data_IF_338276430564
#
_entry.id   IF_338276430564
#
_cell.length_a   1.000
_cell.length_b   1.000
_cell.length_c   1.000
_cell.angle_alpha   90.00
_cell.angle_beta   90.00
_cell.angle_gamma   90.00
#
_symmetry.space_group_name_H-M   'P 1'
#
loop_
_entity.id
_entity.type
_entity.pdbx_description
1 polymer ?
#
# COMPACT_ATOMS: atom_id res chain seq x y z
N UNK A 1 -0.05 -4.09 -1.53
CA UNK A 1 -1.12 -3.60 -1.96
C UNK A 1 -1.44 -1.65 -0.84
N UNK A 2 -1.22 -2.44 0.05
CA UNK A 2 -1.57 -0.53 0.96
C UNK A 2 -0.44 -0.26 0.84
N UNK A 3 0.92 -0.23 0.87
CA UNK A 3 2.19 0.81 0.89
C UNK A 3 1.86 1.26 -1.06
N UNK A 4 1.23 0.31 -1.88
CA UNK A 4 0.74 0.85 -3.70
C UNK A 4 -0.20 2.16 -3.00
N UNK A 5 -1.12 1.61 -2.42
CA UNK A 5 -2.33 2.56 -1.92
C UNK A 5 -1.44 3.73 -1.48
N UNK A 6 -0.73 3.74 -0.26
CA UNK A 6 -0.46 5.07 -0.06
C UNK A 6 0.22 6.35 -0.51
N UNK A 7 1.35 5.40 -1.40
CA UNK A 7 1.92 6.02 -2.46
C UNK A 7 1.22 6.72 -3.11
N UNK A 8 0.13 6.06 -3.89
CA UNK A 8 -0.76 6.20 -5.13
C UNK A 8 -1.32 7.80 -4.63
N UNK A 9 -1.46 8.50 -3.71
CA UNK A 9 -1.86 9.49 -2.92
C UNK A 9 -1.15 10.73 -2.80
N UNK A 10 0.15 10.20 -3.32
CA UNK A 10 1.27 11.77 -3.45
C UNK A 10 2.70 11.20 -2.88
N UNK A 11 3.49 11.20 -3.48
CA UNK A 11 4.92 11.38 -2.89
C UNK A 11 5.39 11.25 -1.79
N UNK A 12 6.05 10.35 -0.89
CA UNK A 12 6.42 9.78 0.19
C UNK A 12 7.92 9.53 0.14
N UNK A 13 8.33 9.78 1.53
CA UNK A 13 9.90 9.46 2.12
C UNK A 13 9.06 8.20 2.76
N UNK A 14 10.20 7.06 3.33
CA UNK A 14 9.36 5.74 3.25
C UNK A 14 8.96 5.81 5.13
N UNK A 15 9.61 6.89 6.18
CA UNK A 15 8.21 6.89 7.00
C UNK A 15 7.31 7.29 6.54
N UNK A 16 7.26 8.20 6.36
CA UNK A 16 5.64 9.27 5.45
C UNK A 16 4.83 7.80 5.16
N UNK A 17 5.46 6.74 3.97
CA UNK A 17 4.13 5.92 3.95
C UNK A 17 3.69 5.33 4.98
N UNK A 18 4.69 4.86 6.39
CA UNK A 18 3.67 4.35 7.08
C UNK A 18 3.12 5.36 8.02
N UNK A 19 3.31 6.58 8.39
CA UNK A 19 2.66 7.71 8.89
C UNK A 19 0.84 7.35 8.08
N UNK A 20 1.09 7.58 6.99
CA UNK A 20 -0.04 7.53 5.68
C UNK A 20 -1.15 6.37 5.71
N UNK A 21 0.04 5.41 5.75
CA UNK A 21 -1.22 3.78 6.56
C UNK A 21 -1.50 4.02 7.92
N UNK A 22 -0.92 4.47 8.79
CA UNK A 22 -1.65 4.74 9.83
C UNK A 22 -2.89 5.52 10.14
N UNK A 23 -2.11 6.99 9.93
CA UNK A 23 -3.66 7.78 9.20
C UNK A 23 -4.50 7.10 8.40
N UNK A 24 -4.99 6.59 7.13
CA UNK A 24 -5.96 6.36 6.39
C UNK A 24 -6.47 5.16 7.21
N UNK A 25 -6.10 4.40 7.82
CA UNK A 25 -6.76 3.80 8.86
C UNK A 25 -7.14 3.28 9.68
N UNK A 26 -7.52 4.87 10.47
CA UNK A 26 -7.81 5.51 11.40
C UNK A 26 -7.28 4.53 13.02
N UNK A 27 -5.98 4.39 12.86
CA UNK A 27 -4.98 4.29 13.48
C UNK A 27 -5.30 3.04 13.96
N UNK A 28 -5.85 2.29 13.16
CA UNK A 28 -5.89 0.45 13.30
C UNK A 28 -5.17 -0.49 12.79
N UNK A 29 -3.96 0.32 11.95
CA UNK A 29 -3.13 -0.75 10.93
C UNK A 29 -2.09 0.19 11.34
N UNK A 30 -0.90 -0.39 12.07
CA UNK A 30 0.25 0.12 12.56
C UNK A 30 1.25 -1.00 11.86
N UNK A 31 2.02 -0.31 10.48
CA UNK A 31 3.52 -1.12 10.09
C UNK A 31 4.54 -0.65 10.98
N UNK A 32 5.29 -1.70 10.91
CA UNK A 32 6.95 -1.59 11.58
C UNK A 32 7.53 -1.33 10.33
N UNK A 33 8.57 -0.99 11.41
CA UNK A 33 9.76 -0.34 10.26
C UNK A 33 10.65 -1.41 9.60
N UNK A 34 10.80 -2.19 10.78
CA UNK A 34 11.66 -3.22 10.02
C UNK A 34 10.95 -3.87 9.24
N UNK A 35 9.91 -3.96 8.78
CA UNK A 35 8.80 -4.58 7.91
C UNK A 35 8.89 -3.97 6.91
N UNK A 36 8.66 -2.58 6.70
CA UNK A 36 8.24 -1.46 5.65
C UNK A 36 9.42 -1.31 4.77
N UNK A 37 10.72 -1.14 5.06
CA UNK A 37 12.02 -0.94 4.08
C UNK A 37 12.28 -1.97 3.03
N UNK A 38 12.28 -3.60 3.89
CA UNK A 38 12.16 -4.63 2.51
C UNK A 38 10.60 -4.87 1.94
N UNK A 39 9.94 -4.41 2.06
CA UNK A 39 8.64 -4.32 1.13
C UNK A 39 8.50 -3.54 0.11
N UNK A 40 9.25 -1.91 0.66
CA UNK A 40 9.58 -0.88 -0.35
C UNK A 40 10.94 -1.38 -1.52
N UNK A 41 11.69 -2.22 -0.71
CA UNK A 41 12.75 -2.29 -1.45
C UNK A 41 12.36 -3.40 -2.55
N UNK A 42 11.71 -4.34 -2.10
CA UNK A 42 11.10 -5.19 -3.22
C UNK A 42 10.47 -4.91 -4.27
N UNK A 43 9.44 -3.69 -3.85
CA UNK A 43 8.26 -3.13 -5.01
C UNK A 43 9.14 -2.25 -6.00
N UNK A 44 10.09 -1.43 -5.38
CA UNK A 44 11.32 -0.71 -6.36
C UNK A 44 11.80 -1.68 -7.07
N UNK A 45 12.30 -2.65 -7.22
CA UNK A 45 13.09 -3.85 -7.79
C UNK A 45 12.05 -4.30 -8.73
N UNK A 46 11.00 -4.36 -8.15
CA UNK A 46 9.77 -5.27 -9.27
C UNK A 46 9.21 -3.81 -10.15
N UNK A 47 9.46 -2.41 -10.03
CA UNK A 47 9.54 -1.98 -11.07
C UNK A 47 8.01 -1.10 -10.29
N UNK A 48 7.58 -1.21 -9.46
CA UNK A 48 6.03 -1.18 -9.19
C UNK A 48 6.06 0.58 -7.98
N UNK A 49 7.49 1.25 -7.97
CA UNK A 49 7.46 2.25 -6.96
C UNK A 49 8.95 2.85 -7.79
N UNK A 50 9.13 3.83 -8.04
CA UNK A 50 10.20 4.90 -8.44
C UNK A 50 10.66 5.43 -6.93
N UNK A 51 12.26 5.80 -6.92
CA UNK A 51 12.75 6.43 -6.14
C UNK A 51 13.57 7.39 -6.27
N UNK A 52 13.10 8.86 -5.71
CA UNK A 52 14.33 10.29 -5.82
C UNK A 52 14.27 11.06 -4.91
N UNK A 53 16.11 11.48 -4.88
CA UNK A 53 16.30 12.17 -3.64
C UNK A 53 15.67 13.34 -3.42
N UNK A 54 15.21 13.97 -2.65
CA UNK A 54 14.85 14.91 -2.64
C UNK A 54 14.79 15.89 -0.90
N UNK A 55 14.36 16.72 -0.59
CA UNK A 55 14.37 17.30 0.83
C UNK A 55 13.50 17.14 1.76
N UNK A 56 13.32 16.98 2.70
CA UNK A 56 12.53 16.34 3.88
C UNK A 56 11.99 18.28 4.45
N UNK A 57 11.20 18.07 5.06
CA UNK A 57 10.59 19.14 5.79
C UNK A 57 12.08 20.07 6.45
N UNK A 58 12.57 19.04 7.26
CA UNK A 58 13.99 19.47 8.44
C UNK A 58 15.43 19.49 7.32
N UNK A 59 15.06 20.01 6.27
CA UNK A 59 15.94 20.30 5.15
C UNK A 59 17.21 18.78 4.99
N UNK A 60 16.68 17.57 5.34
CA UNK A 60 17.28 16.27 5.25
C UNK A 60 17.01 15.41 3.92
N UNK A 61 18.30 15.17 3.17
CA UNK A 61 18.48 14.59 2.31
C UNK A 61 17.56 12.84 3.00
N UNK A 62 16.13 12.74 1.84
CA UNK A 62 15.34 11.49 1.80
C UNK A 62 15.08 11.06 0.66
N UNK A 63 14.86 9.80 0.00
CA UNK A 63 14.27 9.20 -0.82
C UNK A 63 12.55 9.62 -0.83
N UNK A 64 12.45 9.79 -2.04
CA UNK A 64 10.92 9.88 -2.07
C UNK A 64 10.31 8.79 -3.06
N UNK A 65 9.17 8.46 -2.79
CA UNK A 65 8.60 6.94 -3.83
C UNK A 65 7.39 7.65 -4.12
N UNK A 66 7.59 7.11 -5.39
CA UNK A 66 6.14 7.46 -6.24
C UNK A 66 5.70 5.89 -7.10
N UNK A 67 4.53 5.87 -7.27
CA UNK A 67 3.79 4.67 -8.56
C UNK A 67 4.45 5.31 -9.85
N UNK A 68 4.88 3.98 -10.43
CA UNK A 68 5.47 3.72 -11.86
C UNK A 68 3.93 3.59 -12.43
N UNK A 69 3.40 3.47 -14.01
CA UNK A 69 2.63 3.05 -14.32
C UNK A 69 1.88 1.74 -14.14
N UNK A 70 3.29 0.62 -14.30
CA UNK A 70 2.78 -0.72 -13.49
C UNK A 70 2.47 -0.70 -12.30
N UNK A 71 3.28 0.50 -11.01
CA UNK A 71 2.55 0.32 -10.38
C UNK A 71 0.97 0.64 -9.60
N UNK A 72 0.17 1.65 -10.60
CA UNK A 72 -0.77 1.85 -10.67
C UNK A 72 -1.80 0.48 -11.30
N UNK A 73 -0.90 -0.35 -11.67
CA UNK A 73 -1.71 -0.89 -13.33
C UNK A 73 -2.26 -2.56 -11.83
N UNK A 74 -0.86 -2.40 -11.20
CA UNK A 74 -0.63 -4.03 -9.85
C UNK A 74 -1.61 -3.54 -8.73
N UNK A 75 -1.53 -1.57 -8.19
CA UNK A 75 -2.30 -1.71 -7.38
C UNK A 75 -4.03 -1.50 -7.84
N UNK A 76 -4.83 -1.16 -9.17
CA UNK A 76 -5.80 -1.56 -9.33
C UNK A 76 -6.38 -3.04 -9.51
N UNK A 77 -5.38 -3.91 -10.06
CA UNK A 77 -5.69 -5.50 -10.11
C UNK A 77 -5.79 -5.89 -8.64
N UNK A 78 -4.73 -5.52 -7.88
CA UNK A 78 -4.81 -6.12 -6.58
C UNK A 78 -6.10 -5.52 -5.49
N UNK A 79 -6.45 -4.74 -6.03
CA UNK A 79 -8.14 -3.98 -5.25
C UNK A 79 -8.68 -4.62 -6.26
N UNK A 80 -8.74 -4.72 -7.11
CA UNK A 80 -10.77 -5.88 -8.01
C UNK A 80 -10.35 -6.79 -7.56
N UNK A 81 -9.17 -7.60 -6.95
CA UNK A 81 -8.89 -9.72 -6.32
C UNK A 81 -9.54 -9.30 -4.89
N UNK A 82 -9.35 -7.98 -4.41
CA UNK A 82 -9.88 -8.37 -2.91
C UNK A 82 -11.32 -7.66 -3.17
N UNK A 83 -11.57 -6.70 -3.68
CA UNK A 83 -12.80 -6.66 -3.50
C UNK A 83 -14.13 -8.12 -4.37
N UNK A 84 -13.39 -8.67 -5.07
CA UNK A 84 -13.92 -9.79 -5.55
C UNK A 84 -14.17 -10.86 -4.98
N UNK A 85 -12.61 -11.29 -3.42
CA UNK A 85 -12.70 -11.91 -2.41
C UNK A 85 -13.47 -11.70 -1.19
N UNK A 86 -13.42 -10.15 -1.05
CA UNK A 86 -14.47 -9.79 0.25
C UNK A 86 -16.00 -10.20 -0.52
N UNK A 87 -16.30 -9.63 -1.22
CA UNK A 87 -17.75 -10.02 -1.81
C UNK A 87 -18.13 -11.85 -1.63
N UNK A 88 -16.84 -12.75 -2.36
CA UNK A 88 -17.19 -14.02 -1.99
C UNK A 88 -17.07 -14.53 -0.61
N UNK A 89 -16.19 -13.78 0.54
CA UNK A 89 -16.31 -14.42 1.56
C UNK A 89 -17.87 -13.90 1.84
N UNK A 90 -18.29 -12.51 2.11
CA UNK A 90 -19.32 -12.13 2.76
C UNK A 90 -20.49 -13.58 2.42
N UNK A 91 -20.56 -13.88 1.06
CA UNK A 91 -21.46 -14.43 0.38
C UNK A 91 -21.69 -15.55 1.50
N UNK A 92 -19.89 -16.23 1.51
CA UNK A 92 -20.27 -17.45 1.84
C UNK A 92 -20.38 -17.46 3.47
N UNK A 93 -20.13 -16.43 4.42
CA UNK A 93 -20.56 -16.20 5.63
C UNK A 93 -22.45 -15.81 5.51
N UNK A 94 -22.99 -15.38 4.83
CA UNK A 94 -24.20 -15.25 4.82
C UNK A 94 -24.77 -16.40 4.40
N UNK A 95 -24.65 -17.84 4.15
CA UNK A 95 -24.93 -18.81 3.84
C UNK A 95 -25.19 -19.68 4.78
N UNK A 96 -26.78 -20.23 5.03
CA UNK A 96 -27.06 -21.19 5.92
C UNK A 96 -27.34 -22.32 5.67
N UNK A 97 -27.67 -23.24 6.86
CA UNK A 97 -27.80 -24.52 6.76
C UNK A 97 -29.09 -24.91 5.66
N UNK A 98 -30.28 -24.04 5.42
CA UNK A 98 -31.57 -24.44 4.96
C UNK A 98 -30.71 -24.30 3.47
N UNK A 99 -29.55 -23.53 3.02
CA UNK A 99 -29.35 -23.53 1.57
C UNK A 99 -28.18 -24.26 0.93
N UNK A 100 -27.70 -25.44 2.19
CA UNK A 100 -27.10 -26.69 1.25
C UNK A 100 -27.77 -28.20 1.40
#
# INVERSE_FOLDING_TARGET
>A
MLILKAVSLGPLHGYGVLLRIQQISGEQLQIQQGSLYPALYRLEHQGLIVSEWGESENNRKAKFYRLTTGGRRQLQSETEKWNNMAALVASILRTTSEKI
#
